data_IF_728860909567
#
_entry.id   IF_728860909567
#
_cell.length_a   1.000
_cell.length_b   1.000
_cell.length_c   1.000
_cell.angle_alpha   90.00
_cell.angle_beta   90.00
_cell.angle_gamma   90.00
#
_symmetry.space_group_name_H-M   'P 1'
#
loop_
_entity.id
_entity.type
_entity.pdbx_description
1 polymer ?
#
# COMPACT_ATOMS: atom_id res chain seq x y z
N UNK A 1 79.08 -4.40 -46.92
CA UNK A 1 76.97 -4.32 -46.56
C UNK A 1 76.74 -5.72 -46.36
N UNK A 2 76.45 -5.84 -45.21
CA UNK A 2 75.28 -7.33 -45.07
C UNK A 2 73.54 -6.15 -44.55
N UNK A 3 72.55 -6.42 -45.24
CA UNK A 3 71.52 -6.26 -44.77
C UNK A 3 70.82 -7.25 -43.69
N UNK A 4 70.07 -6.46 -42.83
CA UNK A 4 69.48 -6.81 -41.46
C UNK A 4 68.09 -7.74 -41.62
N UNK A 5 68.29 -8.75 -41.25
CA UNK A 5 67.06 -9.56 -41.17
C UNK A 5 65.84 -9.39 -40.54
N UNK A 6 64.88 -9.36 -41.30
CA UNK A 6 63.34 -9.20 -41.82
C UNK A 6 63.31 -9.99 -39.87
N UNK A 7 62.93 -9.42 -39.08
CA UNK A 7 62.23 -10.31 -37.64
C UNK A 7 60.39 -10.20 -38.30
N UNK A 8 59.96 -11.20 -38.26
CA UNK A 8 58.44 -11.61 -38.22
C UNK A 8 57.86 -10.92 -37.40
N UNK A 9 56.73 -9.85 -37.71
CA UNK A 9 55.65 -9.32 -36.78
C UNK A 9 55.37 -10.15 -35.95
N UNK A 10 54.86 -8.86 -34.35
CA UNK A 10 54.97 -9.96 -33.48
C UNK A 10 53.14 -10.44 -33.52
N UNK A 11 52.59 -11.42 -33.31
CA UNK A 11 51.31 -12.09 -33.32
C UNK A 11 50.86 -11.22 -32.04
N UNK A 12 49.38 -10.43 -32.55
CA UNK A 12 48.50 -10.20 -31.95
C UNK A 12 48.25 -10.98 -30.02
N UNK A 13 48.79 -10.61 -29.28
CA UNK A 13 48.26 -11.23 -28.18
C UNK A 13 46.96 -11.31 -28.10
N UNK A 14 46.02 -11.92 -27.41
CA UNK A 14 44.75 -12.23 -27.29
C UNK A 14 44.03 -10.99 -25.86
N UNK A 15 43.22 -10.33 -26.43
CA UNK A 15 42.62 -9.00 -25.76
C UNK A 15 42.24 -9.45 -24.76
N UNK A 16 42.97 -9.61 -23.22
CA UNK A 16 42.19 -10.72 -22.42
C UNK A 16 41.76 -9.05 -21.97
N UNK A 17 40.61 -8.93 -21.91
CA UNK A 17 39.55 -8.23 -21.54
C UNK A 17 39.28 -8.03 -19.72
N UNK A 18 38.83 -7.12 -19.09
CA UNK A 18 38.98 -7.31 -17.16
C UNK A 18 38.58 -8.71 -17.43
N UNK A 19 38.96 -9.50 -15.68
CA UNK A 19 38.41 -10.74 -15.94
C UNK A 19 36.95 -10.51 -15.21
N UNK A 20 36.10 -11.68 -15.25
CA UNK A 20 34.89 -11.40 -14.46
C UNK A 20 34.34 -11.03 -13.17
N UNK A 21 36.00 -11.03 -12.46
CA UNK A 21 36.53 -10.87 -11.34
C UNK A 21 36.84 -9.23 -10.77
N UNK A 22 37.05 -8.62 -11.66
CA UNK A 22 37.67 -7.24 -11.76
C UNK A 22 36.13 -5.86 -12.08
N UNK A 23 35.28 -6.58 -12.49
CA UNK A 23 33.91 -5.98 -12.75
C UNK A 23 33.23 -5.97 -11.21
N UNK A 24 33.95 -6.59 -10.58
CA UNK A 24 33.14 -6.53 -9.13
C UNK A 24 33.46 -5.00 -8.09
N UNK A 25 33.91 -4.11 -8.73
CA UNK A 25 34.27 -2.78 -8.07
C UNK A 25 33.90 -1.40 -8.83
N UNK A 26 32.30 -1.95 -9.01
CA UNK A 26 31.16 -0.52 -8.93
C UNK A 26 29.71 -1.39 -8.98
N UNK A 27 29.15 -1.31 -7.89
CA UNK A 27 27.81 -1.86 -7.86
C UNK A 27 27.55 -2.98 -7.42
N UNK A 28 27.65 -2.78 -6.05
CA UNK A 28 27.14 -4.13 -4.87
C UNK A 28 25.74 -4.03 -5.48
N UNK A 29 25.20 -5.82 -5.22
CA UNK A 29 24.27 -5.73 -5.83
C UNK A 29 23.45 -5.74 -4.72
N UNK A 30 22.81 -4.52 -4.44
CA UNK A 30 22.31 -4.16 -3.24
C UNK A 30 20.88 -5.34 -3.16
N UNK A 31 20.62 -6.30 -1.92
CA UNK A 31 19.39 -6.69 -2.18
C UNK A 31 17.82 -5.92 -1.56
N UNK A 32 17.17 -6.70 -2.15
CA UNK A 32 15.29 -5.65 -2.59
C UNK A 32 15.58 -5.52 -0.94
N UNK A 33 15.45 -6.31 0.23
CA UNK A 33 15.44 -5.69 1.27
C UNK A 33 16.68 -4.98 1.73
N UNK A 34 17.65 -4.72 1.35
CA UNK A 34 18.33 -3.43 1.04
C UNK A 34 18.29 -2.76 1.04
N UNK A 35 17.32 -2.70 -0.07
CA UNK A 35 16.50 -1.19 -0.54
C UNK A 35 15.71 -0.59 -0.04
N UNK A 36 14.89 -1.93 0.82
CA UNK A 36 13.45 -1.01 1.31
C UNK A 36 13.76 -0.84 2.91
N UNK A 37 14.56 -1.19 3.06
CA UNK A 37 15.40 -0.37 4.29
C UNK A 37 16.04 0.91 4.32
N UNK A 38 16.87 0.95 3.25
CA UNK A 38 17.37 2.23 2.64
C UNK A 38 16.19 2.98 2.42
N UNK A 39 15.18 2.83 1.52
CA UNK A 39 13.80 3.81 1.75
C UNK A 39 12.92 4.09 2.88
N UNK A 40 13.21 3.14 3.83
CA UNK A 40 12.19 3.12 4.98
C UNK A 40 13.16 4.20 5.93
N UNK A 41 14.38 4.33 6.09
CA UNK A 41 15.55 5.38 6.73
C UNK A 41 15.26 6.18 5.88
N UNK A 42 15.40 7.03 4.80
CA UNK A 42 15.38 8.51 4.05
C UNK A 42 13.84 8.71 4.29
N UNK A 43 12.72 7.46 4.39
CA UNK A 43 11.91 8.56 4.43
C UNK A 43 11.38 8.31 5.77
N UNK A 44 12.01 8.21 7.14
CA UNK A 44 12.04 8.58 8.29
C UNK A 44 12.81 9.71 8.23
N UNK A 45 14.14 9.77 7.68
CA UNK A 45 14.98 11.40 7.43
C UNK A 45 13.78 12.20 7.18
N UNK A 46 12.91 12.15 6.40
CA UNK A 46 12.42 13.58 5.38
C UNK A 46 11.50 13.45 6.85
N UNK A 47 10.63 12.56 7.12
CA UNK A 47 9.32 13.01 7.98
C UNK A 47 10.17 13.30 9.52
N UNK A 48 11.03 13.14 10.27
CA UNK A 48 11.81 13.54 11.16
C UNK A 48 12.14 15.41 10.55
N UNK A 49 12.26 14.97 10.06
CA UNK A 49 12.50 17.21 9.42
C UNK A 49 11.65 17.47 9.40
N UNK A 50 10.58 17.27 9.22
CA UNK A 50 9.40 17.98 8.94
C UNK A 50 8.26 18.10 9.88
N UNK A 51 7.89 16.70 10.97
CA UNK A 51 7.28 16.85 11.56
C UNK A 51 7.60 15.69 13.00
N UNK A 52 8.14 16.05 13.83
CA UNK A 52 8.22 15.34 15.24
C UNK A 52 7.09 14.34 15.42
N UNK A 53 6.17 14.87 15.68
CA UNK A 53 4.69 13.82 16.02
C UNK A 53 4.27 13.24 15.39
N UNK A 54 4.52 13.39 14.01
CA UNK A 54 4.22 12.38 13.12
C UNK A 54 5.69 10.92 13.10
N UNK A 55 6.19 11.53 12.98
CA UNK A 55 7.35 10.41 13.54
C UNK A 55 7.06 9.47 14.61
N UNK A 56 6.69 10.40 15.80
CA UNK A 56 6.53 9.49 17.05
C UNK A 56 5.38 8.76 17.13
N UNK A 57 4.34 9.14 16.28
CA UNK A 57 2.63 8.17 16.22
C UNK A 57 3.24 7.10 15.18
N UNK A 58 4.12 7.27 14.33
CA UNK A 58 3.92 6.02 13.63
C UNK A 58 4.96 5.34 14.17
N UNK A 59 6.11 5.09 14.87
CA UNK A 59 6.76 4.90 15.94
C UNK A 59 6.25 3.60 16.73
N UNK A 60 5.57 4.36 17.57
CA UNK A 60 4.64 4.20 18.65
C UNK A 60 3.47 2.83 17.89
N UNK A 61 2.98 3.25 16.73
CA UNK A 61 2.21 1.95 16.26
C UNK A 61 3.09 0.91 15.81
N UNK A 62 4.58 0.87 15.62
CA UNK A 62 5.40 -0.12 14.83
C UNK A 62 4.95 0.20 13.72
N UNK A 63 4.25 1.12 12.87
CA UNK A 63 4.83 1.01 11.22
C UNK A 63 5.81 1.04 10.38
N UNK A 64 6.97 1.71 11.42
CA UNK A 64 8.29 1.47 10.01
C UNK A 64 8.65 0.03 10.34
N UNK A 65 8.54 -0.88 11.18
CA UNK A 65 9.11 -2.40 11.11
C UNK A 65 8.00 -3.01 10.17
N UNK A 66 6.92 -3.01 10.04
CA UNK A 66 5.98 -3.46 9.25
C UNK A 66 5.99 -3.09 7.32
N UNK A 67 6.62 -1.85 7.45
CA UNK A 67 7.04 -1.20 6.28
C UNK A 67 8.13 -1.91 5.67
N UNK A 68 9.21 -2.49 6.27
CA UNK A 68 10.72 -3.25 5.95
C UNK A 68 10.21 -4.67 5.73
N UNK A 69 9.32 -5.12 5.77
CA UNK A 69 8.29 -6.50 6.48
C UNK A 69 7.63 -6.45 4.41
N UNK A 70 7.93 -7.53 3.82
CA UNK A 70 7.26 -7.45 2.78
C UNK A 70 5.19 -7.70 2.93
N UNK A 71 5.24 -8.92 3.98
CA UNK A 71 4.18 -9.36 4.14
C UNK A 71 3.36 -9.02 5.04
N UNK A 72 4.03 -7.62 5.93
CA UNK A 72 3.34 -6.62 6.66
C UNK A 72 3.27 -4.98 5.98
N UNK A 73 3.99 -5.37 4.83
CA UNK A 73 3.70 -3.71 4.00
C UNK A 73 2.56 -3.08 4.11
N UNK A 74 1.70 -3.49 4.06
CA UNK A 74 0.28 -2.74 3.57
C UNK A 74 -0.60 -1.91 4.70
N UNK A 75 -0.34 -3.06 5.75
CA UNK A 75 -0.20 -2.52 7.67
C UNK A 75 0.43 -1.70 7.93
N UNK A 76 1.48 -1.28 6.95
CA UNK A 76 2.53 -0.53 7.97
C UNK A 76 2.23 0.54 6.83
N UNK A 77 1.98 0.73 5.57
CA UNK A 77 1.44 1.82 4.79
C UNK A 77 -0.09 1.90 5.17
N UNK A 78 -0.94 1.04 5.63
CA UNK A 78 -2.25 1.97 6.47
C UNK A 78 -1.81 2.94 7.77
N UNK A 79 -1.34 2.15 8.54
CA UNK A 79 -0.37 2.82 9.80
C UNK A 79 -0.12 4.22 9.44
N UNK A 80 0.88 4.43 8.33
CA UNK A 80 1.60 5.68 8.13
C UNK A 80 0.89 6.49 7.31
N UNK A 81 -0.48 6.31 6.82
CA UNK A 81 -1.55 7.40 6.13
C UNK A 81 -2.23 7.63 7.32
N UNK A 82 -2.78 6.73 8.21
CA UNK A 82 -3.40 7.32 9.62
C UNK A 82 -2.67 8.21 10.14
N UNK A 83 -1.31 8.34 10.24
CA UNK A 83 -0.64 9.07 11.23
C UNK A 83 -0.63 10.42 10.09
N UNK A 84 -0.50 10.25 9.02
CA UNK A 84 -0.57 11.52 7.61
C UNK A 84 -1.89 12.71 7.99
N UNK A 85 -3.18 11.79 7.76
CA UNK A 85 -4.19 11.71 7.89
C UNK A 85 -4.39 12.73 9.51
N UNK A 86 -4.45 12.23 10.69
CA UNK A 86 -4.51 12.66 12.09
C UNK A 86 -3.87 14.25 11.76
N UNK A 87 -2.78 14.27 11.41
CA UNK A 87 -1.92 15.36 11.66
C UNK A 87 -1.43 16.41 10.33
N UNK A 88 -2.60 15.96 9.45
CA UNK A 88 -2.33 17.10 8.53
C UNK A 88 -3.86 16.97 7.59
N UNK A 89 -4.75 17.16 8.04
CA UNK A 89 -6.11 17.48 7.52
C UNK A 89 -6.15 18.26 6.17
N UNK A 90 -4.90 19.05 5.62
CA UNK A 90 -5.09 19.91 4.49
C UNK A 90 -4.15 18.86 3.41
N UNK A 91 -3.53 18.29 3.54
CA UNK A 91 -2.78 17.17 2.81
C UNK A 91 -3.63 15.94 2.22
N UNK A 92 -4.61 15.49 2.97
CA UNK A 92 -6.42 14.86 3.02
C UNK A 92 -6.23 14.76 1.00
N UNK A 93 -6.68 15.86 0.73
CA UNK A 93 -7.16 15.84 -0.71
C UNK A 93 -5.86 15.67 -1.74
N UNK A 94 -4.98 16.63 -1.08
CA UNK A 94 -3.55 16.50 -2.30
C UNK A 94 -3.39 15.05 -2.60
N UNK A 95 -2.89 14.23 -1.15
CA UNK A 95 -2.53 13.02 -1.43
C UNK A 95 -3.86 11.83 -2.08
N UNK A 96 -4.65 12.42 -1.82
CA UNK A 96 -5.98 12.05 -2.32
C UNK A 96 -5.85 11.97 -4.34
N UNK A 97 -5.72 13.27 -4.77
CA UNK A 97 -5.19 13.00 -6.12
C UNK A 97 -3.76 12.90 -6.51
N UNK A 98 -2.81 12.62 -5.97
CA UNK A 98 -1.54 11.64 -6.63
C UNK A 98 -1.93 10.00 -6.02
N UNK A 99 -3.14 9.45 -5.62
CA UNK A 99 -3.75 8.09 -5.19
C UNK A 99 -4.57 7.89 -6.75
N UNK A 100 -5.22 8.85 -6.41
CA UNK A 100 -6.13 8.29 -7.84
C UNK A 100 -5.86 7.91 -8.97
N UNK A 101 -5.43 8.14 -9.87
CA UNK A 101 -4.00 7.62 -10.82
C UNK A 101 -3.96 6.68 -10.53
N UNK A 102 -3.33 6.03 -9.61
CA UNK A 102 -2.49 4.82 -9.66
C UNK A 102 -3.17 3.41 -9.33
N UNK A 103 -4.71 3.86 -8.53
CA UNK A 103 -5.49 2.74 -8.45
C UNK A 103 -5.67 2.30 -9.78
N UNK A 104 -5.83 3.22 -10.99
CA UNK A 104 -6.01 2.94 -12.36
C UNK A 104 -5.23 2.06 -13.08
N UNK A 105 -3.61 2.90 -12.93
CA UNK A 105 -2.66 3.00 -14.35
C UNK A 105 -0.95 2.26 -13.22
N UNK A 106 -1.52 2.42 -11.76
CA UNK A 106 -0.54 1.30 -11.41
C UNK A 106 0.17 0.07 -11.84
N UNK A 107 1.41 -0.35 -11.57
CA UNK A 107 1.58 -1.49 -11.67
C UNK A 107 0.85 -2.21 -9.76
N UNK A 108 0.66 -4.05 -10.23
CA UNK A 108 -0.26 -3.99 -9.02
C UNK A 108 0.55 -3.82 -7.40
N UNK A 109 1.60 -3.38 -7.00
CA UNK A 109 2.11 -2.81 -6.18
C UNK A 109 1.54 -1.81 -5.50
N UNK A 110 2.08 -0.70 -6.65
CA UNK A 110 1.63 0.31 -6.77
C UNK A 110 0.11 0.80 -6.17
N UNK A 111 -1.07 -0.35 -7.29
CA UNK A 111 -2.26 -0.33 -6.68
C UNK A 111 -2.90 -0.73 -5.25
N UNK A 112 -1.86 -1.70 -4.72
CA UNK A 112 -2.48 -2.04 -3.60
C UNK A 112 -2.04 -1.30 -2.65
N UNK A 113 -0.75 -0.72 -2.69
CA UNK A 113 -0.41 0.84 -1.83
C UNK A 113 -1.16 1.77 -2.12
N UNK A 114 -1.31 1.96 -2.91
CA UNK A 114 -2.65 3.24 -3.40
C UNK A 114 -4.27 2.83 -2.70
N UNK A 115 -4.15 1.66 -2.42
CA UNK A 115 -5.54 1.10 -2.09
C UNK A 115 -5.62 1.27 -0.64
N UNK A 116 -4.21 1.02 -0.08
CA UNK A 116 -4.24 0.93 1.70
C UNK A 116 -4.12 2.65 1.98
N UNK A 117 -3.47 3.16 1.08
CA UNK A 117 -3.89 4.97 1.44
C UNK A 117 -4.87 5.71 1.37
N UNK A 118 -5.34 4.90 0.37
CA UNK A 118 -7.18 5.41 -0.03
C UNK A 118 -8.11 5.42 0.72
N UNK A 119 -7.78 3.95 1.22
CA UNK A 119 -8.83 3.49 2.48
C UNK A 119 -8.62 4.29 3.67
N UNK A 120 -7.11 4.37 4.26
CA UNK A 120 -7.44 5.09 5.39
C UNK A 120 -7.81 6.69 5.28
N UNK A 121 -7.56 7.28 4.29
CA UNK A 121 -7.93 8.84 3.47
C UNK A 121 -9.27 9.06 3.87
N UNK A 122 -10.19 7.70 3.78
CA UNK A 122 -11.51 7.63 3.79
C UNK A 122 -11.92 7.55 5.44
N UNK A 123 -10.88 7.43 6.64
CA UNK A 123 -11.01 7.68 7.81
C UNK A 123 -11.27 9.13 8.12
N UNK A 124 -11.28 10.10 7.59
CA UNK A 124 -11.68 11.86 7.69
C UNK A 124 -12.79 11.94 6.89
N UNK A 125 -13.55 12.77 7.54
CA UNK A 125 -14.57 13.03 7.39
C UNK A 125 -14.94 13.94 6.16
N UNK A 126 -13.61 15.04 6.15
CA UNK A 126 -12.95 16.09 5.47
C UNK A 126 -13.21 15.02 3.78
N UNK A 127 -12.63 14.30 3.65
CA UNK A 127 -12.43 12.88 2.54
C UNK A 127 -13.62 12.80 1.58
N UNK A 128 -14.39 12.21 2.68
CA UNK A 128 -15.44 11.08 2.83
C UNK A 128 -16.32 12.70 2.21
N UNK A 129 -16.87 13.88 2.36
CA UNK A 129 -17.51 14.99 2.03
C UNK A 129 -16.90 15.78 0.79
N UNK A 130 -15.53 15.64 0.63
CA UNK A 130 -15.06 16.29 -0.96
C UNK A 130 -15.33 15.24 -1.62
N UNK A 131 -15.13 13.95 -1.74
CA UNK A 131 -15.06 13.03 -2.31
C UNK A 131 -16.77 12.67 -2.95
N UNK A 132 -17.30 12.77 -4.26
CA UNK A 132 -18.83 11.98 -4.07
C UNK A 132 -18.81 10.55 -4.11
N UNK A 133 -19.67 10.22 -3.11
CA UNK A 133 -20.32 8.95 -2.38
C UNK A 133 -20.14 8.38 -3.61
N UNK A 134 -20.69 7.82 -4.73
CA UNK A 134 -20.41 7.20 -5.84
C UNK A 134 -18.95 6.63 -6.53
N UNK A 135 -18.19 7.58 -6.27
CA UNK A 135 -16.97 7.32 -6.66
C UNK A 135 -16.03 6.35 -5.48
N UNK A 136 -16.72 7.16 -5.00
CA UNK A 136 -15.74 6.18 -3.40
C UNK A 136 -16.45 4.64 -3.37
N UNK A 137 -17.86 4.56 -3.16
CA UNK A 137 -18.68 3.39 -3.08
C UNK A 137 -18.22 2.51 -4.09
N UNK A 138 -18.36 3.09 -5.40
CA UNK A 138 -17.93 2.58 -6.95
C UNK A 138 -16.88 1.75 -6.70
N UNK A 139 -15.49 2.01 -5.84
CA UNK A 139 -14.27 1.48 -6.09
C UNK A 139 -14.64 0.31 -4.36
N UNK A 140 -15.18 0.68 -3.69
CA UNK A 140 -15.02 -0.28 -2.50
C UNK A 140 -15.87 -1.35 -2.91
N UNK A 141 -17.11 -1.33 -3.88
CA UNK A 141 -17.70 -2.73 -3.77
C UNK A 141 -16.93 -3.30 -5.43
N UNK A 142 -16.53 -2.34 -5.78
CA UNK A 142 -15.43 -3.64 -7.01
C UNK A 142 -14.10 -4.56 -6.16
N UNK A 143 -14.11 -3.70 -5.03
CA UNK A 143 -12.26 -4.05 -4.23
C UNK A 143 -13.29 -5.52 -3.09
N UNK A 144 -14.41 -5.35 -3.12
CA UNK A 144 -15.20 -6.22 -1.91
C UNK A 144 -15.68 -8.07 -2.90
N UNK A 145 -15.80 -7.62 -4.10
CA UNK A 145 -15.96 -8.56 -4.87
C UNK A 145 -14.20 -9.07 -6.11
N UNK A 146 -13.47 -8.74 -5.56
CA UNK A 146 -12.04 -9.05 -5.68
C UNK A 146 -11.53 -10.68 -5.49
N UNK A 147 -11.27 -11.63 -6.76
CA UNK A 147 -10.36 -12.46 -6.19
C UNK A 147 -9.30 -12.70 -5.23
N UNK A 148 -8.32 -11.53 -5.25
CA UNK A 148 -7.88 -11.51 -4.08
C UNK A 148 -8.28 -10.90 -2.56
N UNK A 149 -8.00 -11.86 -2.29
CA UNK A 149 -8.38 -11.48 -0.15
C UNK A 149 -8.00 -10.29 0.11
N UNK A 150 -6.40 -9.79 -0.47
CA UNK A 150 -5.85 -8.60 0.24
C UNK A 150 -6.98 -7.68 -0.40
N UNK A 151 -7.60 -7.85 -1.62
CA UNK A 151 -7.78 -6.21 -2.19
C UNK A 151 -9.45 -6.29 -1.60
N UNK A 152 -10.27 -7.59 -0.97
CA UNK A 152 -11.45 -7.58 -0.57
C UNK A 152 -11.40 -6.62 1.08
N UNK A 153 -10.17 -7.60 1.93
CA UNK A 153 -9.97 -6.68 3.20
C UNK A 153 -9.23 -5.44 3.16
N UNK A 154 -8.76 -4.84 2.46
CA UNK A 154 -8.73 -2.92 1.83
C UNK A 154 -10.29 -2.69 1.97
N UNK A 155 -11.07 -3.27 0.83
CA UNK A 155 -12.25 -2.87 0.34
C UNK A 155 -12.89 -2.82 1.85
N UNK A 156 -13.19 -3.90 2.37
CA UNK A 156 -14.18 -4.35 3.73
C UNK A 156 -13.79 -2.78 4.89
N UNK A 157 -12.17 -3.08 5.24
CA UNK A 157 -11.54 -1.59 5.60
C UNK A 157 -11.84 -0.62 5.70
N UNK A 158 -11.91 -0.19 4.16
CA UNK A 158 -12.83 1.16 3.56
C UNK A 158 -14.37 1.55 3.62
N UNK A 159 -15.21 0.83 3.76
CA UNK A 159 -16.23 0.50 4.24
C UNK A 159 -16.68 1.11 5.73
N UNK A 160 -15.49 0.12 6.37
CA UNK A 160 -15.85 0.81 7.66
C UNK A 160 -15.55 1.82 8.15
N UNK A 161 -14.31 2.22 7.46
CA UNK A 161 -14.35 3.28 7.45
C UNK A 161 -15.42 4.73 7.27
N UNK A 162 -15.77 4.56 5.60
CA UNK A 162 -16.86 5.57 5.16
C UNK A 162 -18.03 5.29 6.31
N UNK A 163 -18.54 3.73 6.63
CA UNK A 163 -19.74 3.79 8.07
C UNK A 163 -19.38 4.60 9.00
N UNK A 164 -18.38 5.26 9.46
CA UNK A 164 -17.77 5.71 10.65
C UNK A 164 -18.38 6.78 10.79
N UNK A 165 -18.06 7.74 9.43
CA UNK A 165 -18.90 8.95 8.70
C UNK A 165 -20.40 9.34 8.89
N UNK A 166 -20.90 8.34 8.25
CA UNK A 166 -22.62 7.81 7.73
C UNK A 166 -23.14 7.77 9.70
N UNK A 167 -23.55 8.80 9.85
CA UNK A 167 -24.20 9.23 11.16
C UNK A 167 -25.81 8.41 11.30
N UNK A 168 -25.54 7.57 9.67
CA UNK A 168 -27.62 6.83 10.14
C UNK A 168 -26.68 5.17 9.25
N UNK A 169 -26.99 4.61 10.32
CA UNK A 169 -26.69 2.77 10.40
C UNK A 169 -27.55 2.57 9.58
N UNK A 170 -28.45 3.25 8.78
CA UNK A 170 -29.50 2.48 7.75
C UNK A 170 -29.19 2.61 6.61
N UNK A 171 -28.63 3.59 6.41
CA UNK A 171 -28.71 3.37 4.63
C UNK A 171 -27.06 2.33 4.36
N UNK A 172 -25.93 2.41 5.16
CA UNK A 172 -24.74 1.38 4.95
C UNK A 172 -25.13 -0.11 5.31
N UNK A 173 -25.63 0.01 5.96
CA UNK A 173 -26.48 -1.40 6.55
C UNK A 173 -27.33 -2.41 5.48
N UNK A 174 -28.22 -1.00 4.93
CA UNK A 174 -29.27 -1.38 4.04
C UNK A 174 -28.01 -1.68 2.38
N UNK A 175 -27.19 -0.49 2.22
CA UNK A 175 -26.21 -0.96 0.98
C UNK A 175 -25.51 -2.54 1.34
N UNK A 176 -24.85 -2.74 2.47
CA UNK A 176 -24.22 -3.89 2.71
C UNK A 176 -24.85 -5.04 2.69
N UNK A 177 -26.09 -5.26 3.15
CA UNK A 177 -27.22 -5.98 3.24
C UNK A 177 -27.64 -6.53 1.93
N UNK A 178 -27.94 -5.45 0.92
CA UNK A 178 -28.16 -5.80 -0.18
C UNK A 178 -27.15 -5.96 -1.34
N UNK A 179 -26.20 -5.76 -0.94
CA UNK A 179 -24.60 -6.68 -1.28
C UNK A 179 -24.26 -7.70 -1.37
N UNK A 180 -24.79 -8.33 -0.27
CA UNK A 180 -24.44 -9.41 0.76
C UNK A 180 -25.30 -11.04 0.75
N UNK A 181 -26.06 -10.33 0.07
CA UNK A 181 -27.75 -11.24 -0.37
C UNK A 181 -27.22 -12.63 -1.23
N UNK A 182 -26.06 -12.84 -1.49
CA UNK A 182 -25.77 -14.16 -2.22
C UNK A 182 -24.53 -14.84 -1.22
N UNK A 183 -24.41 -14.47 -0.36
CA UNK A 183 -23.07 -15.10 0.87
C UNK A 183 -24.23 -15.04 2.11
N UNK A 184 -23.75 -16.64 1.91
CA UNK A 184 -24.77 -17.37 3.16
C UNK A 184 -24.11 -17.58 4.15
N UNK A 185 -23.66 -16.77 5.48
CA UNK A 185 -23.28 -17.17 6.46
C UNK A 185 -24.09 -17.07 7.85
N UNK A 186 -24.85 -18.20 7.92
CA UNK A 186 -25.01 -18.96 9.09
C UNK A 186 -26.21 -19.67 8.79
N UNK A 187 -25.95 -20.88 9.74
CA UNK A 187 -26.90 -21.84 9.43
C UNK A 187 -28.49 -21.83 10.41
N UNK A 188 -29.41 -21.91 10.09
CA UNK A 188 -30.42 -21.92 10.33
C UNK A 188 -30.77 -22.92 11.38
N UNK A 189 -30.90 -22.38 12.78
CA UNK A 189 -31.05 -22.68 13.87
C UNK A 189 -32.06 -22.14 14.80
N UNK A 190 -32.80 -22.46 15.61
CA UNK A 190 -33.62 -21.86 16.38
C UNK A 190 -34.41 -20.58 16.70
N UNK A 191 -35.55 -20.30 16.26
CA UNK A 191 -36.40 -19.01 16.67
C UNK A 191 -37.69 -19.37 17.35
N UNK A 192 -37.73 -20.97 17.85
CA UNK A 192 -39.07 -21.03 17.71
C UNK A 192 -39.52 -21.15 19.84
N UNK A 193 -38.55 -20.34 20.68
CA UNK A 193 -39.30 -20.35 21.87
C UNK A 193 -39.09 -19.16 22.85
N UNK A 194 -39.70 -17.87 22.00
CA UNK A 194 -39.51 -16.42 22.33
C UNK A 194 -41.10 -16.05 22.13
N UNK A 195 -41.81 -16.87 21.92
CA UNK A 195 -43.21 -16.21 22.08
C UNK A 195 -44.16 -16.10 23.35
N UNK A 196 -43.44 -16.73 24.53
CA UNK A 196 -44.18 -16.81 25.91
C UNK A 196 -43.88 -16.09 26.54
N UNK A 197 -43.39 -15.09 26.73
CA UNK A 197 -42.94 -13.93 27.89
C UNK A 197 -43.39 -12.82 27.42
N UNK A 198 -45.00 -12.61 27.38
CA UNK A 198 -45.32 -11.28 27.27
C UNK A 198 -46.73 -11.64 27.64
N UNK A 199 -47.14 -12.27 29.00
CA UNK A 199 -48.59 -11.29 29.68
C UNK A 199 -48.28 -11.87 31.11
#
# INVERSE_FOLDING_TARGET
MGWLGDADPPQPHPYRGPDKKTLLITGTAVSQRDRDGCAVEALKAVIKREKSSLMQSVSLAGGWDLLSVPETYLEGVLLLARAIVKHHRSLDFAVFTKVSPLLHHGDDKQKLTAMALFTELLSTESTYVTLKQQYILGHLKNWHIDPSPTVRWLGLLGLGNVALHLQKVSDACLYMFQSNSRVSLYPQKDKEYLWHLRD
#
